data_IF_683988701702
#
_entry.id   IF_683988701702
#
_cell.length_a   1.000
_cell.length_b   1.000
_cell.length_c   1.000
_cell.angle_alpha   90.00
_cell.angle_beta   90.00
_cell.angle_gamma   90.00
#
_symmetry.space_group_name_H-M   'P 1'
#
loop_
_entity.id
_entity.type
_entity.pdbx_description
1 polymer ?
#
# COMPACT_ATOMS: atom_id res chain seq x y z
N UNK A 1 -2.38 34.77 6.58
CA UNK A 1 -1.27 34.05 6.93
C UNK A 1 0.20 34.51 7.01
N UNK A 2 0.87 34.51 8.13
CA UNK A 2 2.21 34.94 8.09
C UNK A 2 3.40 34.76 7.69
N UNK A 3 4.15 35.26 7.09
CA UNK A 3 5.15 34.74 6.41
C UNK A 3 6.00 33.59 6.89
N UNK A 4 6.03 33.81 8.53
CA UNK A 4 6.47 32.63 9.28
C UNK A 4 6.15 31.52 8.82
N UNK A 5 4.76 31.40 8.81
CA UNK A 5 3.99 30.10 8.81
C UNK A 5 4.28 29.14 8.11
N UNK A 6 4.39 30.34 6.56
CA UNK A 6 5.02 29.46 5.29
C UNK A 6 6.72 28.65 5.37
N UNK A 7 6.81 29.53 5.59
CA UNK A 7 8.68 29.01 6.29
C UNK A 7 8.65 27.99 6.56
N UNK A 8 8.28 27.55 7.58
CA UNK A 8 8.14 26.52 8.77
C UNK A 8 7.45 25.47 8.00
N UNK A 9 6.41 25.29 6.94
CA UNK A 9 6.04 24.47 6.37
C UNK A 9 6.32 24.22 4.86
N UNK A 10 7.35 24.79 4.37
CA UNK A 10 8.49 24.65 3.51
C UNK A 10 9.20 23.75 4.31
N UNK A 11 10.00 24.02 5.16
CA UNK A 11 11.17 23.53 5.93
C UNK A 11 10.63 21.99 5.97
N UNK A 12 9.66 21.95 6.59
CA UNK A 12 9.01 20.57 6.96
C UNK A 12 8.34 19.74 6.16
N UNK A 13 8.16 20.49 4.39
CA UNK A 13 8.33 19.48 3.46
C UNK A 13 9.44 19.20 3.01
N UNK A 14 10.76 19.79 3.01
CA UNK A 14 11.64 19.70 2.48
C UNK A 14 12.27 17.96 2.83
N UNK A 15 12.15 17.70 3.41
CA UNK A 15 12.40 15.80 3.99
C UNK A 15 12.19 14.86 3.30
N UNK A 16 10.63 15.77 3.05
CA UNK A 16 9.79 14.38 2.72
C UNK A 16 10.32 13.47 1.31
N UNK A 17 10.92 14.58 0.46
CA UNK A 17 11.42 14.25 -1.15
C UNK A 17 12.68 12.92 -0.90
N UNK A 18 14.16 13.26 0.11
CA UNK A 18 14.92 12.34 0.33
C UNK A 18 14.54 11.45 0.78
N UNK A 19 13.61 11.40 2.07
CA UNK A 19 12.88 10.10 2.63
C UNK A 19 12.14 9.62 2.28
N UNK A 20 10.94 10.00 0.92
CA UNK A 20 10.42 8.88 -0.32
C UNK A 20 11.54 8.34 -1.21
N UNK A 21 12.84 8.71 -1.35
CA UNK A 21 13.79 8.66 -2.88
C UNK A 21 14.51 7.15 -1.65
N UNK A 22 14.85 7.63 -0.31
CA UNK A 22 15.41 6.37 0.26
C UNK A 22 14.33 5.51 0.31
N UNK A 23 13.14 5.53 0.66
CA UNK A 23 11.58 4.46 0.95
C UNK A 23 11.90 3.72 -0.74
N UNK A 24 11.95 4.82 -1.38
CA UNK A 24 11.65 3.56 -3.06
C UNK A 24 12.67 3.18 -3.28
N UNK A 25 14.40 3.40 -2.84
CA UNK A 25 15.32 2.86 -3.50
C UNK A 25 15.15 1.17 -2.03
N UNK A 26 15.05 1.83 -0.80
CA UNK A 26 14.59 0.63 0.25
C UNK A 26 13.76 -0.37 -0.46
N UNK A 27 12.03 -0.34 -0.65
CA UNK A 27 11.77 -1.28 -1.24
C UNK A 27 12.18 -1.97 -2.56
N UNK A 28 12.78 -1.27 -3.54
CA UNK A 28 13.49 -1.84 -4.52
C UNK A 28 14.55 -3.27 -4.12
N UNK A 29 15.74 -2.82 -2.81
CA UNK A 29 16.96 -3.39 -2.75
C UNK A 29 15.58 -4.73 -1.76
N UNK A 30 14.85 -4.42 -0.80
CA UNK A 30 14.14 -5.04 0.06
C UNK A 30 13.28 -6.23 -1.32
N UNK A 31 12.77 -6.12 -2.55
CA UNK A 31 12.41 -6.79 -3.41
C UNK A 31 13.11 -7.58 -4.07
N UNK A 32 13.97 -7.20 -4.12
CA UNK A 32 15.31 -7.70 -5.17
C UNK A 32 15.84 -8.44 -3.85
N UNK A 33 16.79 -8.73 -2.98
CA UNK A 33 16.76 -9.47 -1.54
C UNK A 33 15.54 -10.71 -1.40
N UNK A 34 14.46 -10.22 -1.24
CA UNK A 34 13.77 -11.58 -0.95
C UNK A 34 13.44 -12.33 -2.28
N UNK A 35 13.93 -12.10 -3.72
CA UNK A 35 14.23 -13.04 -4.69
C UNK A 35 15.64 -13.52 -4.56
N UNK A 36 16.36 -12.75 -4.27
CA UNK A 36 17.73 -13.54 -4.59
C UNK A 36 17.68 -14.61 -3.33
N UNK A 37 17.55 -14.14 -1.61
CA UNK A 37 17.31 -15.43 -0.97
C UNK A 37 15.89 -16.16 -0.67
N UNK A 38 15.50 -16.53 -2.18
CA UNK A 38 14.26 -17.11 -1.98
C UNK A 38 13.14 -17.71 -1.01
N UNK A 39 12.55 -16.11 -0.31
CA UNK A 39 12.22 -16.01 0.77
C UNK A 39 10.93 -16.39 0.27
N UNK A 40 10.09 -16.83 1.12
CA UNK A 40 8.65 -17.80 1.06
C UNK A 40 7.86 -16.24 0.28
N UNK A 41 6.74 -16.59 -0.58
CA UNK A 41 6.40 -15.59 -1.25
C UNK A 41 4.86 -15.19 -0.14
N UNK A 42 4.48 -15.44 0.47
CA UNK A 42 3.84 -14.75 1.41
C UNK A 42 4.68 -13.66 1.97
N UNK A 43 5.97 -14.05 2.24
CA UNK A 43 7.02 -12.82 3.18
C UNK A 43 7.48 -11.68 1.78
N UNK A 44 7.62 -12.13 1.07
CA UNK A 44 7.79 -10.94 -0.38
C UNK A 44 6.98 -10.30 -0.42
N UNK A 45 5.83 -10.81 -0.80
CA UNK A 45 4.13 -10.19 -0.91
C UNK A 45 3.98 -9.24 0.06
N UNK A 46 4.27 -9.26 1.33
CA UNK A 46 4.36 -8.69 2.64
C UNK A 46 4.98 -7.34 2.61
N UNK A 47 6.41 -7.82 1.99
CA UNK A 47 7.23 -6.80 2.16
C UNK A 47 7.01 -5.94 0.96
N UNK A 48 6.48 -6.66 -0.09
CA UNK A 48 6.07 -5.56 -1.16
C UNK A 48 4.96 -4.31 -0.87
N UNK A 49 3.59 -5.01 -0.24
CA UNK A 49 3.00 -4.60 0.16
C UNK A 49 3.09 -3.40 1.01
N UNK A 50 3.92 -3.22 2.36
CA UNK A 50 3.76 -3.00 2.96
C UNK A 50 5.13 -1.35 2.87
N UNK A 51 5.96 -1.71 1.82
CA UNK A 51 7.21 -0.60 1.21
C UNK A 51 5.71 0.30 0.48
N UNK A 52 5.06 -0.40 -0.35
CA UNK A 52 4.37 0.87 -1.00
C UNK A 52 2.94 1.48 0.08
N UNK A 53 2.65 0.42 0.96
CA UNK A 53 1.69 1.56 1.75
C UNK A 53 2.39 2.47 2.27
N UNK A 54 3.75 2.44 2.93
CA UNK A 54 4.50 3.48 3.49
C UNK A 54 4.70 4.55 2.53
N UNK A 55 4.93 3.96 1.48
CA UNK A 55 5.58 5.10 0.55
C UNK A 55 3.82 6.25 0.50
N UNK A 56 3.09 5.44 0.02
CA UNK A 56 1.82 5.87 -0.18
C UNK A 56 1.23 6.82 0.43
N UNK A 57 1.41 6.41 1.86
CA UNK A 57 0.79 7.09 3.34
C UNK A 57 1.72 8.33 3.64
N UNK A 58 3.26 8.65 3.37
CA UNK A 58 4.08 9.66 3.15
C UNK A 58 3.66 10.23 2.27
N UNK A 59 3.52 10.50 1.01
CA UNK A 59 3.59 10.90 -0.30
C UNK A 59 2.17 11.42 -0.26
N UNK A 60 1.18 10.63 0.04
CA UNK A 60 -0.28 10.76 -0.29
C UNK A 60 -0.85 11.33 0.96
N UNK A 61 -0.50 11.69 2.60
CA UNK A 61 -0.44 12.47 3.19
C UNK A 61 0.44 13.69 2.89
N UNK A 62 1.54 13.96 2.35
CA UNK A 62 2.11 15.45 2.00
C UNK A 62 1.10 16.23 1.45
N UNK A 63 0.96 15.31 0.08
CA UNK A 63 0.63 16.02 -0.88
C UNK A 63 -1.67 16.13 -1.20
N UNK A 64 -2.08 15.24 -0.35
CA UNK A 64 -3.73 14.78 -0.32
C UNK A 64 -4.08 15.65 0.84
N UNK A 65 -3.35 15.10 1.74
CA UNK A 65 -3.78 15.63 3.76
C UNK A 65 -3.95 14.33 4.25
N UNK A 66 -4.06 14.32 5.27
CA UNK A 66 -4.02 12.65 5.98
C UNK A 66 -5.64 12.03 5.81
N UNK A 67 -6.63 13.28 5.71
CA UNK A 67 -7.87 13.11 5.56
C UNK A 67 -8.18 12.45 4.25
N UNK A 68 -7.35 12.99 2.96
CA UNK A 68 -7.65 12.47 1.68
C UNK A 68 -6.95 11.27 1.99
N UNK A 69 -6.04 10.88 2.14
CA UNK A 69 -4.62 9.31 1.65
C UNK A 69 -5.97 8.64 3.08
N UNK A 70 -6.29 8.93 3.67
CA UNK A 70 -7.64 7.82 4.43
C UNK A 70 -8.22 7.07 3.70
N UNK A 71 -9.15 8.29 2.98
CA UNK A 71 -10.26 8.23 2.50
C UNK A 71 -9.86 7.17 1.38
N UNK A 72 -8.86 7.83 0.06
CA UNK A 72 -8.45 6.77 -0.37
C UNK A 72 -8.29 5.39 0.00
N UNK A 73 -7.65 5.21 0.81
CA UNK A 73 -7.13 3.93 1.60
C UNK A 73 -8.57 3.33 1.94
N UNK A 74 -9.41 3.90 2.24
CA UNK A 74 -10.92 3.14 2.59
C UNK A 74 -11.49 2.85 1.43
N UNK A 75 -11.52 3.54 0.37
CA UNK A 75 -12.12 3.37 -0.95
C UNK A 75 -11.42 2.31 -1.35
N UNK A 76 -10.22 1.63 -1.33
CA UNK A 76 -9.45 0.92 -2.16
C UNK A 76 -9.34 -0.36 -1.86
N UNK A 77 -9.29 -0.49 -0.35
CA UNK A 77 -10.06 -1.72 0.85
C UNK A 77 -11.16 -2.04 0.62
N UNK A 78 -12.05 -1.19 0.26
CA UNK A 78 -13.99 -1.47 0.08
C UNK A 78 -14.14 -2.26 -1.41
N UNK A 79 -13.61 -1.47 -2.09
CA UNK A 79 -13.41 -1.70 -3.38
C UNK A 79 -13.34 -2.80 -3.74
N UNK A 80 -11.56 -3.15 -3.61
CA UNK A 80 -10.84 -4.57 -3.67
C UNK A 80 -12.01 -5.53 -3.19
N UNK A 81 -11.71 -5.78 -1.55
CA UNK A 81 -12.56 -6.77 -1.20
C UNK A 81 -13.62 -7.22 -1.65
N UNK A 82 -14.43 -5.74 -1.90
CA UNK A 82 -15.90 -6.12 -2.93
C UNK A 82 -15.45 -7.16 -4.22
N UNK A 83 -14.67 -6.70 -4.89
CA UNK A 83 -14.46 -7.65 -6.39
C UNK A 83 -13.77 -8.87 -5.82
N UNK A 84 -12.90 -8.64 -5.10
CA UNK A 84 -12.38 -10.30 -4.32
C UNK A 84 -13.11 -11.23 -3.48
N UNK A 85 -14.36 -10.94 -3.44
CA UNK A 85 -15.02 -11.53 -2.47
C UNK A 85 -16.12 -12.25 -3.27
N UNK A 86 -16.73 -11.37 -4.40
CA UNK A 86 -17.50 -11.51 -5.55
C UNK A 86 -17.07 -12.32 -6.21
N UNK A 87 -15.18 -12.42 -6.77
CA UNK A 87 -14.96 -12.94 -7.76
C UNK A 87 -14.65 -14.40 -6.91
N UNK A 88 -14.52 -14.71 -5.94
CA UNK A 88 -14.59 -15.84 -5.10
C UNK A 88 -15.64 -16.62 -4.80
N UNK A 89 -16.82 -15.74 -4.85
CA UNK A 89 -18.24 -16.40 -4.78
C UNK A 89 -19.00 -17.11 -5.66
N UNK A 90 -18.71 -16.18 -6.71
CA UNK A 90 -19.21 -16.21 -8.00
C UNK A 90 -18.44 -16.33 -9.89
N UNK A 91 -17.23 -16.71 -9.18
CA UNK A 91 -16.40 -16.43 -10.62
C UNK A 91 -15.85 -15.26 -11.27
N UNK A 92 -16.82 -14.01 -10.75
CA UNK A 92 -16.68 -13.14 -12.01
C UNK A 92 -16.16 -11.86 -11.17
N UNK A 93 -15.26 -10.98 -11.22
CA UNK A 93 -14.75 -10.52 -12.44
C UNK A 93 -13.55 -10.92 -12.52
N UNK A 94 -12.74 -11.89 -11.96
CA UNK A 94 -11.47 -12.21 -11.42
C UNK A 94 -11.26 -13.64 -11.89
N UNK A 95 -12.38 -14.77 -11.63
CA UNK A 95 -12.06 -16.16 -12.20
C UNK A 95 -12.11 -16.86 -10.45
N UNK A 96 -12.22 -18.08 -10.45
CA UNK A 96 -12.74 -18.85 -9.56
C UNK A 96 -11.81 -19.07 -8.88
N UNK A 97 -11.38 -18.29 -7.81
CA UNK A 97 -10.15 -18.80 -7.21
C UNK A 97 -10.25 -18.61 -5.70
N UNK A 98 -9.44 -19.12 -4.36
CA UNK A 98 -9.72 -18.93 -2.92
C UNK A 98 -7.91 -18.94 -2.80
N UNK A 99 -8.19 -18.04 -1.25
CA UNK A 99 -7.14 -17.65 -0.68
C UNK A 99 -6.88 -18.50 0.18
N UNK A 100 -5.25 -19.32 0.40
CA UNK A 100 -4.93 -20.12 1.94
C UNK A 100 -5.34 -19.01 3.06
N UNK A 101 -4.99 -19.56 4.22
CA UNK A 101 -4.83 -19.41 5.60
C UNK A 101 -3.59 -18.66 5.94
N UNK A 102 -2.50 -19.10 5.17
CA UNK A 102 -1.21 -19.00 5.11
C UNK A 102 -0.69 -17.23 4.99
N UNK A 103 -1.73 -16.62 4.41
CA UNK A 103 -1.54 -15.28 3.92
C UNK A 103 -2.02 -14.39 5.18
N UNK A 104 -2.44 -15.23 6.41
CA UNK A 104 -2.49 -14.01 7.51
C UNK A 104 -4.37 -13.48 7.70
N UNK A 105 -4.63 -12.52 8.43
CA UNK A 105 -5.78 -12.11 8.82
C UNK A 105 -6.66 -11.95 7.34
N UNK A 106 -8.08 -12.22 7.45
CA UNK A 106 -8.33 -12.31 6.42
C UNK A 106 -9.87 -11.28 7.02
N UNK A 107 -10.53 -10.28 5.88
CA UNK A 107 -11.36 -9.76 6.12
C UNK A 107 -12.54 -10.08 4.67
N UNK A 108 -13.73 -11.10 5.57
CA UNK A 108 -14.55 -11.91 5.12
C UNK A 108 -13.67 -13.08 4.29
N UNK A 109 -14.14 -13.56 3.21
CA UNK A 109 -12.58 -14.90 2.74
C UNK A 109 -11.39 -13.86 1.77
N UNK A 110 -11.13 -12.83 1.92
CA UNK A 110 -10.05 -12.52 1.42
C UNK A 110 -9.09 -11.54 2.39
N UNK A 111 -7.37 -12.13 1.88
CA UNK A 111 -6.48 -11.54 3.04
C UNK A 111 -6.59 -10.21 3.06
N UNK A 112 -6.19 -9.57 4.26
CA UNK A 112 -5.92 -8.03 4.47
C UNK A 112 -5.23 -7.25 3.83
N UNK A 113 -3.90 -8.00 3.37
CA UNK A 113 -2.76 -8.19 2.90
C UNK A 113 -3.14 -7.60 1.05
N UNK A 114 -3.79 -8.20 0.40
CA UNK A 114 -4.29 -7.75 -0.49
C UNK A 114 -5.37 -6.41 -0.72
N UNK A 115 -5.89 -6.04 -0.26
CA UNK A 115 -6.22 -4.51 0.24
C UNK A 115 -5.05 -3.80 0.30
N UNK A 116 -4.25 -4.01 0.96
CA UNK A 116 -2.87 -3.13 1.35
C UNK A 116 -2.13 -3.06 0.05
N UNK A 117 -2.15 -4.04 -0.81
CA UNK A 117 -1.78 -3.83 -1.94
C UNK A 117 -1.91 -3.32 -3.21
N UNK A 118 -3.43 -3.48 -3.64
CA UNK A 118 -4.00 -2.69 -4.41
C UNK A 118 -4.16 -1.25 -4.13
N UNK A 119 -4.32 -0.74 -2.44
CA UNK A 119 -4.13 -0.01 -2.24
C UNK A 119 -3.02 1.11 -3.10
N UNK A 120 -1.69 -0.05 -2.39
CA UNK A 120 0.09 0.40 -3.10
C UNK A 120 -0.39 0.49 -4.40
N UNK A 121 -0.89 -0.49 -4.98
CA UNK A 121 -0.73 -0.71 -6.56
C UNK A 121 -1.68 0.66 -7.23
N UNK A 122 -2.53 1.13 -6.64
CA UNK A 122 -3.41 2.25 -7.31
C UNK A 122 -3.16 3.46 -6.85
N UNK A 123 -2.25 3.51 -6.00
CA UNK A 123 -1.26 4.70 -5.52
C UNK A 123 -0.72 5.00 -6.65
N UNK A 124 0.34 4.60 -7.15
CA UNK A 124 1.44 4.77 -7.51
C UNK A 124 1.17 4.68 -9.30
#
# INVERSE_FOLDING_TARGET
>A
MSASQTTRRALDAQWISPALWVLAVASVCSHVASVLLHLPQAVGGAMFALSLLLFGLLHGASTYGWRGILLFIVICLGISNAFENLSILTGFPFGSYHYTDTMGPKLLLVPLLIGLAYFGVGYL
#
